data_IF_188592146654
#
_entry.id   IF_188592146654
#
_cell.length_a   1.000
_cell.length_b   1.000
_cell.length_c   1.000
_cell.angle_alpha   90.00
_cell.angle_beta   90.00
_cell.angle_gamma   90.00
#
_symmetry.space_group_name_H-M   'P 1'
#
loop_
_entity.id
_entity.type
_entity.pdbx_description
1 polymer ?
#
# COMPACT_ATOMS: atom_id res chain seq x y z
N UNK A 1 -1.31 25.09 19.95
CA UNK A 1 -2.35 23.43 19.72
C UNK A 1 -1.28 23.15 20.75
N UNK A 2 -1.97 22.38 21.97
CA UNK A 2 -0.98 21.20 22.98
C UNK A 2 0.05 20.41 21.88
N UNK A 3 1.27 20.14 22.34
CA UNK A 3 2.36 18.80 21.93
C UNK A 3 1.55 17.73 22.13
N UNK A 4 1.03 16.98 21.70
CA UNK A 4 0.94 15.50 21.71
C UNK A 4 2.20 14.82 22.04
N UNK A 5 2.55 13.79 22.95
CA UNK A 5 3.88 13.37 22.98
C UNK A 5 4.34 12.33 21.11
N UNK A 6 5.40 11.75 21.65
CA UNK A 6 5.35 10.67 20.29
C UNK A 6 4.71 9.64 20.53
N UNK A 7 4.11 9.41 19.75
CA UNK A 7 3.42 7.97 20.04
C UNK A 7 4.12 7.00 18.91
N UNK A 8 3.70 5.65 19.55
CA UNK A 8 5.06 4.11 19.29
C UNK A 8 4.70 3.90 17.54
N UNK A 9 3.55 4.44 17.05
CA UNK A 9 2.95 4.45 15.99
C UNK A 9 2.55 5.61 15.04
N UNK A 10 2.56 5.75 13.96
CA UNK A 10 1.92 6.55 13.13
C UNK A 10 1.09 5.89 11.82
N UNK A 11 0.05 6.81 11.41
CA UNK A 11 -0.56 6.09 10.33
C UNK A 11 -0.15 6.74 8.89
N UNK A 12 0.25 5.45 8.02
CA UNK A 12 1.02 5.67 6.80
C UNK A 12 -0.04 5.76 5.37
N UNK A 13 -1.09 5.49 5.89
CA UNK A 13 -2.53 5.65 4.56
C UNK A 13 -3.72 5.54 5.45
N UNK A 14 -4.88 6.05 4.35
CA UNK A 14 -5.70 5.61 5.18
C UNK A 14 -6.55 5.49 3.60
N UNK A 15 -7.15 3.91 3.37
CA UNK A 15 -7.88 3.71 1.60
C UNK A 15 -9.51 3.19 2.55
N UNK A 16 -10.29 4.17 1.71
CA UNK A 16 -11.68 4.21 1.89
C UNK A 16 -12.15 2.56 1.08
N UNK A 17 -12.56 2.15 1.61
CA UNK A 17 -12.84 0.30 1.19
C UNK A 17 -14.25 -0.04 1.81
N UNK A 18 -15.01 -0.31 0.87
CA UNK A 18 -16.31 -1.33 1.25
C UNK A 18 -15.91 -2.79 1.95
N UNK A 19 -15.07 -3.23 1.95
CA UNK A 19 -14.60 -4.30 1.94
C UNK A 19 -14.11 -4.94 3.72
N UNK A 20 -14.54 -5.32 4.37
CA UNK A 20 -13.73 -5.92 6.15
C UNK A 20 -12.06 -6.25 5.87
N UNK A 21 -12.05 -6.55 4.62
CA UNK A 21 -10.71 -7.69 4.51
C UNK A 21 -9.52 -6.29 4.19
N UNK A 22 -8.37 -6.22 4.35
CA UNK A 22 -7.35 -5.60 3.73
C UNK A 22 -7.18 -5.85 2.01
N UNK A 23 -7.25 -4.74 1.19
CA UNK A 23 -7.11 -4.53 -0.25
C UNK A 23 -5.28 -5.36 -0.50
N UNK A 24 -5.27 -5.80 -1.34
CA UNK A 24 -4.26 -6.12 -1.46
C UNK A 24 -3.15 -4.69 -2.20
N UNK A 25 -2.32 -4.28 -1.65
CA UNK A 25 -1.23 -2.99 -2.23
C UNK A 25 -1.31 -3.54 -3.85
N UNK A 26 -1.21 -2.44 -4.83
CA UNK A 26 -1.10 -2.29 -5.60
C UNK A 26 0.40 -2.93 -6.43
N UNK A 27 0.09 -3.57 -7.72
CA UNK A 27 1.47 -4.77 -7.87
C UNK A 27 2.59 -3.52 -7.65
N UNK A 28 2.43 -2.58 -8.52
CA UNK A 28 3.83 -1.53 -8.40
C UNK A 28 3.98 -1.20 -7.24
N UNK A 29 3.38 -0.77 -6.00
CA UNK A 29 3.94 -0.91 -4.88
C UNK A 29 4.77 -2.05 -4.52
N UNK A 30 4.12 -3.01 -4.75
CA UNK A 30 5.20 -4.39 -4.08
C UNK A 30 6.26 -3.99 -5.08
N UNK A 31 6.41 -3.89 -6.34
CA UNK A 31 7.61 -4.22 -6.97
C UNK A 31 8.28 -2.98 -6.25
N UNK A 32 8.01 -1.61 -5.91
CA UNK A 32 8.76 -0.62 -5.45
C UNK A 32 9.73 -0.58 -4.14
N UNK A 33 8.61 -1.54 -3.47
CA UNK A 33 9.14 -1.88 -1.80
C UNK A 33 10.16 -2.42 -2.08
N UNK A 34 10.24 -3.47 -2.78
CA UNK A 34 11.50 -4.27 -3.24
C UNK A 34 12.75 -3.84 -3.34
N UNK A 35 12.97 -2.71 -4.09
CA UNK A 35 14.26 -1.65 -4.53
C UNK A 35 14.56 -0.61 -3.14
N UNK A 36 13.95 -1.52 -1.80
CA UNK A 36 14.96 -0.73 -1.10
C UNK A 36 14.32 0.98 -0.53
N UNK A 37 14.84 1.40 0.51
CA UNK A 37 14.43 2.42 1.77
C UNK A 37 15.07 3.64 0.38
N UNK A 38 16.24 3.66 -0.27
CA UNK A 38 17.07 4.60 -0.88
C UNK A 38 15.81 4.75 -2.12
N UNK A 39 15.29 3.94 -2.70
CA UNK A 39 14.06 4.36 -4.02
C UNK A 39 12.29 4.14 -3.00
N UNK A 40 12.19 4.75 -1.74
CA UNK A 40 11.50 5.08 -1.47
C UNK A 40 10.31 3.80 -1.35
N UNK A 41 10.75 2.32 -0.85
CA UNK A 41 10.59 1.38 -0.92
C UNK A 41 10.65 1.49 0.52
N UNK A 42 9.93 -0.30 1.31
CA UNK A 42 10.03 -0.92 2.42
C UNK A 42 11.61 -1.85 2.72
N UNK A 43 11.82 -1.88 1.56
CA UNK A 43 13.11 -3.08 1.57
C UNK A 43 12.66 -4.75 1.61
N UNK A 44 11.43 -4.47 1.88
CA UNK A 44 10.80 -5.90 1.78
C UNK A 44 11.12 -6.25 0.48
N UNK A 45 11.43 -8.07 0.22
CA UNK A 45 11.39 -8.46 -0.51
C UNK A 45 10.25 -9.26 -1.43
N UNK A 46 9.98 -9.10 -2.58
CA UNK A 46 8.59 -9.84 -2.94
C UNK A 46 8.46 -10.99 -2.33
N UNK A 47 7.40 -11.08 -1.97
CA UNK A 47 5.99 -12.19 -1.87
C UNK A 47 5.45 -12.51 -2.83
N UNK A 48 6.09 -13.39 -3.87
CA UNK A 48 5.66 -14.28 -4.79
C UNK A 48 3.25 -14.34 -4.50
N UNK A 49 3.16 -15.00 -3.54
CA UNK A 49 1.69 -15.90 -3.42
C UNK A 49 0.82 -14.22 -3.16
N UNK A 50 1.52 -13.10 -2.14
CA UNK A 50 0.45 -11.84 -1.86
C UNK A 50 0.95 -11.09 -3.99
N UNK A 51 1.57 -10.90 -3.97
CA UNK A 51 1.70 -10.33 -5.59
C UNK A 51 0.99 -10.79 -6.69
N UNK A 52 0.87 -12.05 -6.54
CA UNK A 52 -0.14 -12.85 -7.42
C UNK A 52 -1.56 -12.48 -7.10
N UNK A 53 -2.28 -12.42 -5.96
CA UNK A 53 -3.40 -12.10 -5.16
C UNK A 53 -3.41 -10.52 -5.31
N UNK A 54 -2.46 -9.95 -5.55
CA UNK A 54 -2.69 -8.10 -5.81
C UNK A 54 -2.76 -8.22 -7.21
N UNK A 55 -1.99 -9.31 -8.38
CA UNK A 55 -2.25 -9.29 -9.94
C UNK A 55 -4.08 -9.03 -9.87
N UNK A 56 -4.79 -10.61 -9.72
CA UNK A 56 -5.37 -10.94 -9.56
C UNK A 56 -7.21 -10.14 -9.31
N UNK A 57 -6.51 -9.19 -8.23
CA UNK A 57 -7.89 -8.17 -7.87
C UNK A 57 -7.24 -7.12 -8.85
N UNK A 58 -6.48 -6.20 -8.87
CA UNK A 58 -6.18 -5.23 -9.56
C UNK A 58 -5.95 -5.51 -10.96
N UNK A 59 -6.31 -6.60 -11.65
CA UNK A 59 -6.65 -7.09 -13.31
C UNK A 59 -8.21 -6.29 -13.29
N UNK A 60 -9.23 -6.72 -12.19
CA UNK A 60 -10.22 -6.12 -12.46
C UNK A 60 -10.76 -4.85 -11.59
N UNK A 61 -9.96 -4.25 -11.04
CA UNK A 61 -10.40 -3.26 -10.33
C UNK A 61 -9.35 -1.61 -10.88
N UNK A 62 -9.66 -0.56 -10.36
CA UNK A 62 -9.12 0.85 -10.81
C UNK A 62 -9.50 1.73 -9.91
N UNK A 63 -8.16 2.36 -9.25
CA UNK A 63 -8.60 3.42 -8.33
C UNK A 63 -9.18 4.73 -9.22
N UNK A 64 -10.09 5.54 -8.26
CA UNK A 64 -11.17 5.86 -9.16
C UNK A 64 -10.10 7.46 -8.45
N UNK A 65 -9.58 8.41 -9.63
CA UNK A 65 -8.95 9.93 -9.33
C UNK A 65 -9.93 10.72 -9.92
N UNK A 66 -10.09 11.90 -9.23
CA UNK A 66 -11.10 13.17 -9.72
C UNK A 66 -9.92 13.85 -10.99
N UNK A 67 -10.43 13.38 -11.74
CA UNK A 67 -10.00 13.32 -13.16
C UNK A 67 -9.83 15.16 -13.90
N UNK A 68 -8.89 15.68 -13.91
CA UNK A 68 -9.02 17.12 -14.43
C UNK A 68 -8.90 16.31 -16.23
#
# INVERSE_FOLDING_TARGET
>A
GEKVEDGLWGFVGIIPCEQEEELPMAPITAMRNALGIAEGGSGVPINRPSYEKSVEFWENHINVEDGE
#
